data_IF_610966827845
#
_entry.id   IF_610966827845
#
_cell.length_a   1.000
_cell.length_b   1.000
_cell.length_c   1.000
_cell.angle_alpha   90.00
_cell.angle_beta   90.00
_cell.angle_gamma   90.00
#
_symmetry.space_group_name_H-M   'P 1'
#
loop_
_entity.id
_entity.type
_entity.pdbx_description
1 polymer ?
#
# COMPACT_ATOMS: atom_id res chain seq x y z
N UNK A 1 19.62 34.68 -3.41
CA UNK A 1 20.09 33.77 -3.31
C UNK A 1 21.10 34.01 -2.10
N UNK A 2 20.27 33.08 -1.23
CA UNK A 2 21.84 33.19 0.14
C UNK A 2 22.70 32.36 -0.18
N UNK A 3 23.93 33.12 -0.27
CA UNK A 3 25.29 32.43 -0.67
C UNK A 3 25.61 31.33 0.15
N UNK A 4 25.05 30.81 0.91
CA UNK A 4 25.66 29.78 2.56
C UNK A 4 24.77 28.16 2.43
N UNK A 5 24.05 27.92 1.34
CA UNK A 5 23.27 27.08 1.15
C UNK A 5 24.35 26.06 1.10
N UNK A 6 24.33 24.74 1.79
CA UNK A 6 25.13 23.73 0.97
C UNK A 6 24.81 22.75 -0.27
N UNK A 7 25.86 22.00 -0.86
CA UNK A 7 25.01 21.13 -1.78
C UNK A 7 24.17 20.47 -1.50
N UNK A 8 23.46 20.19 -1.99
CA UNK A 8 22.34 19.21 -2.46
C UNK A 8 22.96 18.07 -3.28
N UNK A 9 24.27 17.47 -2.01
CA UNK A 9 24.96 16.15 -2.26
C UNK A 9 24.74 15.05 -1.07
N UNK A 10 24.31 14.27 -1.72
CA UNK A 10 24.01 13.32 -0.89
C UNK A 10 24.79 11.94 -1.07
N UNK A 11 25.38 11.11 -0.08
CA UNK A 11 25.82 9.47 -0.37
C UNK A 11 24.63 8.01 -1.06
N UNK A 12 24.59 7.81 -1.83
CA UNK A 12 23.76 6.52 -2.06
C UNK A 12 23.73 4.94 -1.29
N UNK A 13 24.28 5.23 0.11
CA UNK A 13 24.52 4.24 0.97
C UNK A 13 24.53 4.28 2.33
N UNK A 14 23.85 3.49 3.17
CA UNK A 14 23.82 3.63 4.77
C UNK A 14 25.12 4.08 4.91
N UNK A 15 26.03 3.35 5.18
CA UNK A 15 27.21 3.62 5.38
C UNK A 15 27.97 4.81 5.00
N UNK A 16 27.88 5.25 3.85
CA UNK A 16 27.76 6.67 3.51
C UNK A 16 27.09 7.76 4.44
N UNK A 17 25.74 7.24 4.55
CA UNK A 17 25.07 8.09 5.70
C UNK A 17 25.75 7.89 7.47
N UNK A 18 26.73 7.43 7.71
CA UNK A 18 27.11 6.78 8.40
C UNK A 18 26.03 5.69 9.33
N UNK A 19 25.26 5.77 8.83
CA UNK A 19 24.12 5.28 9.63
C UNK A 19 24.52 3.40 8.93
N UNK A 20 23.72 2.13 9.73
CA UNK A 20 23.45 0.86 9.80
C UNK A 20 21.82 0.38 10.48
N UNK A 21 21.19 -0.47 10.42
CA UNK A 21 20.33 -1.15 11.19
C UNK A 21 21.55 -2.30 11.87
N UNK A 22 20.83 -2.16 13.42
CA UNK A 22 21.06 -3.18 14.38
C UNK A 22 20.45 -4.52 14.61
N UNK A 23 20.83 -5.24 14.89
CA UNK A 23 20.07 -6.61 15.18
C UNK A 23 18.66 -6.87 15.85
N UNK A 24 18.47 -5.38 16.24
CA UNK A 24 16.77 -5.27 16.55
C UNK A 24 16.65 -4.36 15.19
N UNK A 25 16.56 -4.34 14.46
CA UNK A 25 16.08 -3.66 13.32
C UNK A 25 16.31 -2.57 13.04
N UNK A 26 17.12 -1.82 13.87
CA UNK A 26 16.90 -0.26 13.90
C UNK A 26 17.65 0.28 13.32
N UNK A 27 17.55 1.54 12.68
CA UNK A 27 18.57 2.53 12.53
C UNK A 27 19.45 3.18 13.45
N UNK A 28 20.68 2.86 13.47
CA UNK A 28 21.58 3.73 14.60
C UNK A 28 22.61 4.45 13.71
N UNK A 29 23.25 5.33 14.09
CA UNK A 29 24.35 6.16 14.08
C UNK A 29 25.77 5.03 14.58
N UNK A 30 27.14 4.35 13.08
CA UNK A 30 27.42 3.61 13.43
C UNK A 30 28.72 3.11 14.30
N UNK A 31 28.80 4.35 14.39
CA UNK A 31 30.11 5.08 15.34
C UNK A 31 29.19 5.08 17.44
N UNK A 32 28.40 5.64 17.08
CA UNK A 32 27.68 6.15 17.70
C UNK A 32 26.69 5.51 18.74
N UNK A 33 25.62 4.60 18.06
CA UNK A 33 24.89 4.27 18.44
C UNK A 33 23.37 5.05 18.37
N UNK A 34 23.44 6.16 18.31
CA UNK A 34 22.55 7.08 18.14
C UNK A 34 21.25 7.32 17.17
N UNK A 35 20.30 7.48 17.83
CA UNK A 35 18.93 7.27 16.39
C UNK A 35 19.64 8.77 15.07
N UNK A 36 18.12 8.16 14.23
CA UNK A 36 18.67 9.31 13.13
C UNK A 36 18.01 10.82 13.69
N UNK A 37 18.82 12.07 13.17
CA UNK A 37 18.17 12.88 13.47
C UNK A 37 18.20 14.01 12.18
N UNK A 38 16.90 14.35 12.25
CA UNK A 38 16.45 15.34 10.94
C UNK A 38 16.59 16.16 10.95
N UNK A 39 16.53 17.38 12.15
CA UNK A 39 17.39 19.03 12.41
C UNK A 39 18.85 18.78 12.00
N UNK A 40 19.89 18.05 11.61
CA UNK A 40 21.21 17.48 11.10
C UNK A 40 21.99 19.06 10.91
N UNK A 41 21.15 20.05 10.08
CA UNK A 41 22.02 21.05 10.04
C UNK A 41 21.12 22.24 10.85
N UNK A 42 20.97 22.91 11.72
CA UNK A 42 20.19 23.79 12.13
C UNK A 42 19.76 25.01 11.05
N UNK A 43 18.35 25.74 11.44
CA UNK A 43 17.97 26.40 10.19
C UNK A 43 18.33 26.11 8.58
N UNK A 44 18.65 24.73 8.73
CA UNK A 44 18.52 24.72 6.88
C UNK A 44 17.93 23.30 6.66
N UNK A 45 16.04 23.83 7.17
CA UNK A 45 15.19 23.30 6.53
C UNK A 45 15.16 22.19 5.16
N UNK A 46 15.22 23.20 4.19
CA UNK A 46 14.99 22.42 2.72
C UNK A 46 16.57 21.27 2.69
N UNK A 47 17.72 21.96 3.40
CA UNK A 47 18.80 21.09 3.10
C UNK A 47 18.43 19.31 4.07
N UNK A 48 18.04 19.17 5.61
CA UNK A 48 17.60 18.69 5.95
C UNK A 48 16.29 17.58 5.46
N UNK A 49 15.19 18.48 4.66
CA UNK A 49 14.34 17.28 3.74
C UNK A 49 14.78 16.80 2.84
N UNK A 50 15.81 17.43 1.88
CA UNK A 50 16.64 16.53 0.56
C UNK A 50 17.28 15.62 1.55
N UNK A 51 18.27 15.43 2.74
CA UNK A 51 18.85 14.60 3.48
C UNK A 51 17.89 13.52 3.28
N UNK A 52 17.05 13.43 4.22
CA UNK A 52 16.00 12.57 4.40
C UNK A 52 15.24 12.02 3.37
N UNK A 53 14.73 12.67 2.05
CA UNK A 53 14.61 11.88 0.90
C UNK A 53 15.23 11.28 0.94
N UNK A 54 17.19 11.44 0.29
CA UNK A 54 18.22 10.60 -0.15
C UNK A 54 17.90 9.77 0.87
N UNK A 55 18.30 9.78 2.12
CA UNK A 55 18.30 8.38 2.89
C UNK A 55 16.94 7.89 2.73
N UNK A 56 15.85 8.02 2.50
CA UNK A 56 14.84 7.10 2.43
C UNK A 56 14.50 6.30 0.87
N UNK A 57 15.24 6.72 -0.24
CA UNK A 57 15.43 6.13 -1.11
C UNK A 57 16.93 4.69 -0.80
N UNK A 58 17.49 5.09 -0.17
CA UNK A 58 18.45 3.90 0.33
C UNK A 58 17.73 3.21 0.73
N UNK A 59 16.80 3.57 1.75
CA UNK A 59 16.12 2.36 2.54
C UNK A 59 15.07 1.84 1.75
N UNK A 60 14.89 2.38 0.77
CA UNK A 60 13.80 1.21 -0.35
C UNK A 60 14.80 0.24 -0.56
N UNK A 61 15.66 0.51 -1.37
CA UNK A 61 16.67 -0.14 -2.27
C UNK A 61 17.02 -1.71 -0.63
N UNK A 62 17.67 -0.98 0.11
CA UNK A 62 17.67 -2.06 1.55
C UNK A 62 16.71 -3.08 1.66
N UNK A 63 15.27 -2.58 1.64
CA UNK A 63 13.94 -3.14 1.60
C UNK A 63 14.01 -4.06 0.79
N UNK A 64 13.91 -3.77 -0.40
CA UNK A 64 14.29 -5.03 -1.69
C UNK A 64 14.87 -6.13 -1.35
N UNK A 65 16.35 -6.12 -1.28
CA UNK A 65 17.15 -6.78 -0.60
C UNK A 65 16.91 -7.55 0.25
N UNK A 66 16.12 -6.85 1.63
CA UNK A 66 15.75 -8.18 2.31
C UNK A 66 14.35 -8.54 1.65
N UNK A 67 14.02 -8.22 1.02
CA UNK A 67 12.18 -9.36 0.25
C UNK A 67 12.91 -10.36 -0.58
N UNK A 68 14.11 -9.80 -0.95
CA UNK A 68 14.72 -11.36 -2.04
C UNK A 68 16.17 -12.06 -1.30
N UNK A 69 16.48 -11.75 -0.24
CA UNK A 69 17.50 -12.59 0.43
C UNK A 69 16.87 -12.83 1.61
N UNK A 70 16.19 -12.16 2.52
CA UNK A 70 15.91 -12.68 3.78
C UNK A 70 14.28 -13.25 3.99
N UNK A 71 13.60 -12.69 2.59
CA UNK A 71 11.78 -13.23 2.01
C UNK A 71 11.90 -14.29 1.08
N UNK A 72 12.88 -14.13 0.39
CA UNK A 72 13.05 -15.57 -0.91
C UNK A 72 11.85 -14.74 -1.70
N UNK A 73 11.77 -13.43 -1.95
CA UNK A 73 10.57 -13.17 -2.80
C UNK A 73 10.98 -12.57 -4.34
N UNK A 74 10.69 -13.26 -5.21
CA UNK A 74 10.66 -12.83 -6.73
C UNK A 74 10.48 -11.53 -6.79
N UNK A 75 11.66 -10.33 -7.43
CA UNK A 75 10.96 -9.51 -8.68
C UNK A 75 10.09 -9.85 -9.57
N UNK A 76 9.17 -9.40 -10.35
CA UNK A 76 8.47 -9.67 -10.83
C UNK A 76 8.20 -8.32 -11.94
N UNK A 77 8.43 -8.18 -13.44
CA UNK A 77 8.66 -6.77 -13.74
C UNK A 77 6.74 -6.92 -14.75
N UNK A 78 6.29 -5.64 -14.47
CA UNK A 78 5.05 -5.41 -14.85
C UNK A 78 5.16 -3.70 -15.91
N UNK A 79 4.59 -3.96 -17.30
CA UNK A 79 3.47 -5.08 -18.01
C UNK A 79 4.47 -6.52 -18.09
N UNK A 80 3.50 -7.35 -17.92
CA UNK A 80 3.95 -8.88 -18.11
C UNK A 80 4.60 -9.41 -19.55
N UNK A 81 4.15 -8.50 -20.67
CA UNK A 81 4.73 -8.18 -22.16
C UNK A 81 4.61 -6.89 -22.89
N UNK A 82 5.80 -6.25 -21.43
CA UNK A 82 6.33 -5.18 -21.76
C UNK A 82 7.30 -4.97 -22.66
N UNK A 83 7.83 -4.59 -23.91
CA UNK A 83 8.89 -4.21 -24.78
C UNK A 83 9.76 -3.52 -23.72
N UNK A 84 11.05 -3.96 -24.53
CA UNK A 84 12.21 -2.96 -23.77
C UNK A 84 11.96 -2.01 -23.43
N UNK A 85 11.64 -0.87 -24.37
CA UNK A 85 11.74 0.69 -24.68
C UNK A 85 10.67 1.30 -23.64
N UNK A 86 9.53 0.72 -23.12
CA UNK A 86 8.17 1.08 -22.47
C UNK A 86 8.51 1.07 -21.02
N UNK A 87 7.97 1.88 -20.31
CA UNK A 87 7.86 2.37 -18.16
C UNK A 87 7.45 0.95 -18.01
N UNK A 88 8.33 0.20 -16.81
CA UNK A 88 8.09 -1.03 -16.42
C UNK A 88 8.20 -0.50 -15.19
N UNK A 89 7.26 -1.27 -14.44
CA UNK A 89 7.07 -1.23 -12.51
C UNK A 89 7.71 -2.46 -12.02
N UNK A 90 7.24 -3.46 -10.80
CA UNK A 90 7.28 -4.42 -10.76
C UNK A 90 6.50 -5.14 -9.34
N UNK A 91 5.99 -6.11 -9.22
CA UNK A 91 5.85 -6.85 -7.81
C UNK A 91 6.85 -7.81 -7.67
N UNK A 92 6.30 -8.24 -5.91
CA UNK A 92 7.26 -9.30 -5.62
C UNK A 92 6.51 -10.30 -5.09
N UNK A 93 6.81 -11.63 -5.47
CA UNK A 93 5.82 -13.03 -5.67
C UNK A 93 6.59 -14.05 -4.80
N UNK A 94 6.47 -14.61 -3.63
CA UNK A 94 6.75 -15.77 -3.17
C UNK A 94 6.83 -16.70 -4.43
N UNK A 95 7.75 -18.10 -4.63
CA UNK A 95 8.00 -19.08 -5.60
C UNK A 95 6.79 -19.90 -5.86
N UNK A 96 5.57 -19.99 -4.62
CA UNK A 96 4.78 -21.04 -4.93
C UNK A 96 3.37 -19.75 -4.63
N UNK A 97 3.46 -18.35 -5.06
CA UNK A 97 2.54 -17.50 -4.78
C UNK A 97 1.76 -18.07 -6.10
N UNK A 98 1.77 -18.43 -7.38
CA UNK A 98 0.73 -18.76 -8.59
C UNK A 98 -0.36 -20.26 -8.27
N UNK A 99 1.01 -21.39 -7.69
CA UNK A 99 1.10 -22.90 -7.55
C UNK A 99 0.52 -23.30 -6.04
N UNK A 100 0.73 -22.33 -5.41
CA UNK A 100 -0.02 -22.73 -4.20
C UNK A 100 -1.88 -22.67 -4.10
N UNK A 101 -2.18 -23.80 -3.81
CA UNK A 101 -3.45 -24.37 -3.96
C UNK A 101 -4.69 -23.91 -2.64
N UNK A 102 -3.69 -23.29 -1.60
CA UNK A 102 -4.42 -23.60 -0.14
C UNK A 102 -4.78 -21.96 -0.17
N UNK A 103 -3.64 -21.01 0.14
CA UNK A 103 -4.28 -19.88 0.87
C UNK A 103 -2.95 -19.09 0.03
N UNK A 104 -3.32 -17.62 -0.37
CA UNK A 104 -2.37 -16.80 -1.03
C UNK A 104 -2.80 -15.52 0.10
N UNK A 105 -1.77 -14.92 0.17
CA UNK A 105 -1.06 -13.18 0.61
C UNK A 105 -1.01 -12.39 -0.22
N UNK A 106 -2.11 -11.17 -0.15
CA UNK A 106 -1.68 -9.78 -0.84
C UNK A 106 -1.61 -8.71 0.02
N UNK A 107 -0.54 -8.19 -0.08
CA UNK A 107 0.03 -7.23 0.66
C UNK A 107 -0.08 -5.79 -0.04
N UNK A 108 -1.22 -4.72 0.21
CA UNK A 108 -1.35 -3.28 -0.64
C UNK A 108 -0.34 -1.80 0.62
N UNK A 109 0.22 -1.31 0.01
CA UNK A 109 1.14 -0.33 0.87
C UNK A 109 0.15 0.84 0.53
N UNK A 110 -0.45 1.88 1.40
CA UNK A 110 -0.72 3.07 1.40
C UNK A 110 0.20 4.01 0.30
N UNK A 111 -0.44 4.91 -0.23
CA UNK A 111 0.09 6.39 -1.07
C UNK A 111 1.11 7.00 -0.98
N UNK A 112 2.13 8.03 -1.35
CA UNK A 112 3.38 8.73 -1.26
C UNK A 112 4.61 7.75 -1.69
N UNK A 113 5.29 8.27 -0.48
CA UNK A 113 6.72 7.78 -0.84
C UNK A 113 7.71 6.48 -0.94
N UNK A 114 6.56 5.90 -0.05
CA UNK A 114 6.30 4.11 0.10
C UNK A 114 6.22 3.45 -1.09
N UNK A 115 7.46 2.45 -1.23
CA UNK A 115 7.28 1.28 -2.42
C UNK A 115 6.79 0.01 -1.79
N UNK A 116 6.65 -1.05 -2.19
CA UNK A 116 6.62 -2.81 -2.09
C UNK A 116 7.30 -2.68 -0.74
N UNK A 117 7.34 -3.55 0.22
CA UNK A 117 7.78 -3.54 1.14
C UNK A 117 7.52 -2.85 2.48
N UNK A 118 6.56 -2.08 1.94
CA UNK A 118 6.65 -0.91 3.42
C UNK A 118 5.62 -0.40 3.51
N UNK A 119 5.18 -0.36 4.97
CA UNK A 119 4.35 0.23 4.87
C UNK A 119 4.85 1.64 5.17
N UNK A 120 5.69 2.65 6.31
CA UNK A 120 6.09 3.91 6.13
C UNK A 120 7.12 4.02 6.76
N UNK A 121 7.98 5.05 5.56
CA UNK A 121 9.26 5.05 5.58
C UNK A 121 10.10 5.77 6.90
N UNK A 122 8.27 6.57 7.53
CA UNK A 122 9.41 7.35 9.05
C UNK A 122 9.42 6.32 10.02
N UNK A 123 8.83 5.36 10.24
CA UNK A 123 8.52 4.15 11.11
C UNK A 123 10.07 3.34 10.92
N UNK A 124 10.52 2.76 9.98
CA UNK A 124 11.70 2.38 9.38
C UNK A 124 13.19 3.29 9.58
N UNK A 125 12.79 4.56 9.61
CA UNK A 125 14.24 5.25 10.17
C UNK A 125 14.18 6.10 11.43
N UNK A 126 12.79 5.74 12.38
CA UNK A 126 12.77 6.16 13.72
C UNK A 126 12.30 5.21 14.70
N UNK A 127 12.28 4.15 14.13
CA UNK A 127 11.12 3.06 15.01
C UNK A 127 12.09 1.72 14.74
N UNK A 128 12.14 0.66 13.88
CA UNK A 128 12.64 -0.37 13.07
C UNK A 128 12.22 -0.88 11.84
N UNK A 129 12.74 -2.00 11.49
CA UNK A 129 12.22 -2.46 10.22
C UNK A 129 10.30 -3.27 10.66
N UNK A 130 10.28 -3.80 11.50
CA UNK A 130 9.29 -5.00 11.60
C UNK A 130 8.18 -3.54 11.55
N UNK A 131 8.05 -2.88 12.57
CA UNK A 131 7.10 -2.01 12.49
C UNK A 131 6.66 -1.07 11.23
N UNK A 132 8.29 -0.99 10.62
CA UNK A 132 7.73 -0.05 9.16
C UNK A 132 7.78 -0.55 7.80
N UNK A 133 7.79 -1.91 8.14
CA UNK A 133 7.86 -2.98 6.43
C UNK A 133 7.15 -4.08 6.67
N UNK A 134 6.43 -4.21 5.82
CA UNK A 134 5.30 -5.68 5.11
C UNK A 134 6.52 -7.06 5.60
N UNK A 135 7.82 -6.92 6.11
CA UNK A 135 8.36 -8.31 6.21
C UNK A 135 7.39 -9.19 7.24
N UNK A 136 7.16 -8.69 8.52
CA UNK A 136 6.71 -9.53 9.51
C UNK A 136 5.28 -10.44 9.25
N UNK A 137 4.64 -9.38 8.32
CA UNK A 137 3.58 -10.11 7.61
C UNK A 137 3.72 -11.33 6.65
N UNK A 138 5.06 -10.95 5.99
CA UNK A 138 5.52 -11.55 4.46
C UNK A 138 6.12 -13.16 5.65
N UNK A 139 6.86 -12.36 6.46
CA UNK A 139 7.27 -13.84 6.83
C UNK A 139 6.14 -14.94 7.60
N UNK A 140 5.03 -14.35 8.39
CA UNK A 140 4.08 -14.76 9.43
C UNK A 140 3.42 -15.89 8.45
N UNK A 141 3.10 -15.06 7.06
CA UNK A 141 2.46 -15.11 6.08
C UNK A 141 3.03 -16.98 5.17
N UNK A 142 4.52 -16.85 4.97
CA UNK A 142 5.22 -17.70 5.01
C UNK A 142 5.35 -19.32 5.93
N UNK A 143 5.36 -18.64 6.78
CA UNK A 143 5.53 -19.61 8.16
C UNK A 143 4.40 -20.83 8.35
N UNK A 144 3.19 -19.85 7.89
CA UNK A 144 1.07 -20.82 8.23
C UNK A 144 1.02 -20.97 6.53
N UNK A 145 2.00 -20.59 5.73
CA UNK A 145 1.79 -21.81 4.60
C UNK A 145 1.14 -20.72 3.51
N UNK A 146 1.09 -19.80 3.39
CA UNK A 146 0.64 -18.81 2.53
C UNK A 146 1.72 -18.55 0.96
N UNK A 147 0.88 -18.54 -0.21
CA UNK A 147 1.96 -17.65 -0.99
C UNK A 147 1.51 -16.30 -0.78
N UNK A 148 2.45 -15.62 -1.60
CA UNK A 148 2.80 -14.03 -1.04
C UNK A 148 3.21 -13.04 -2.37
N UNK A 149 1.80 -12.30 -2.60
CA UNK A 149 2.29 -11.37 -3.32
C UNK A 149 2.48 -9.68 -2.94
N UNK A 150 3.27 -8.80 -3.40
CA UNK A 150 3.25 -8.23 -2.73
C UNK A 150 3.22 -6.63 -4.06
N UNK A 151 2.52 -5.61 -3.88
CA UNK A 151 2.17 -4.88 -4.84
C UNK A 151 3.09 -3.77 -4.56
N UNK A 152 2.92 -2.77 -5.82
CA UNK A 152 3.93 -1.36 -5.88
C UNK A 152 3.12 -0.32 -5.98
N UNK A 153 1.89 0.01 -5.60
CA UNK A 153 1.11 0.57 -6.67
C UNK A 153 1.45 2.24 -6.58
N UNK A 154 2.57 2.78 -5.97
CA UNK A 154 3.04 3.86 -6.15
C UNK A 154 3.94 4.09 -6.89
N UNK A 155 4.92 3.12 -8.08
CA UNK A 155 5.81 3.23 -8.49
C UNK A 155 4.96 3.09 -10.60
N UNK A 156 4.33 3.88 -10.65
CA UNK A 156 2.98 4.12 -11.50
C UNK A 156 3.66 4.74 -12.72
N UNK A 157 4.76 5.77 -12.70
CA UNK A 157 5.44 6.32 -14.01
C UNK A 157 6.66 6.34 -13.47
N UNK A 158 7.47 6.48 -14.75
CA UNK A 158 8.87 7.27 -14.71
C UNK A 158 8.67 8.79 -15.33
N UNK A 159 10.09 9.49 -14.61
CA UNK A 159 10.50 10.63 -14.78
C UNK A 159 11.55 10.81 -16.24
N UNK A 160 10.89 11.70 -16.82
CA UNK A 160 11.76 11.92 -18.22
C UNK A 160 12.12 13.42 -18.65
N UNK A 161 12.94 13.64 -18.81
CA UNK A 161 13.29 14.77 -19.81
C UNK A 161 12.50 15.33 -20.96
N UNK A 162 11.52 16.15 -20.96
CA UNK A 162 11.31 16.86 -21.78
C UNK A 162 12.09 17.74 -22.79
N UNK A 163 11.74 16.98 -24.38
CA UNK A 163 12.19 17.59 -25.11
C UNK A 163 11.64 19.11 -25.69
N UNK A 164 12.78 19.88 -25.52
CA UNK A 164 12.68 21.15 -25.92
C UNK A 164 12.20 21.49 -27.29
N UNK A 165 10.68 21.89 -27.06
CA UNK A 165 9.54 22.69 -28.78
C UNK A 165 10.27 23.59 -28.32
N UNK A 166 11.08 24.09 -29.68
CA UNK A 166 11.37 25.28 -30.22
C UNK A 166 9.75 26.10 -30.67
N UNK A 167 8.64 26.35 -29.79
CA UNK A 167 7.85 26.79 -30.48
C UNK A 167 7.49 27.88 -30.51
N UNK A 168 7.53 28.91 -31.64
CA UNK A 168 7.59 30.45 -32.23
C UNK A 168 6.28 30.58 -31.98
N UNK A 169 6.20 31.80 -30.67
CA UNK A 169 4.72 32.15 -30.61
C UNK A 169 3.70 33.18 -31.47
N UNK A 170 2.96 32.63 -31.65
CA UNK A 170 1.61 32.95 -32.87
C UNK A 170 0.22 33.11 -31.73
N UNK A 171 -0.22 34.25 -31.73
CA UNK A 171 -0.95 34.99 -30.90
C UNK A 171 -2.54 34.55 -31.07
N UNK A 172 -3.55 34.92 -30.29
CA UNK A 172 -4.85 34.89 -30.08
C UNK A 172 -5.89 33.79 -30.88
N UNK A 173 -6.83 33.30 -30.55
CA UNK A 173 -7.84 33.35 -29.55
C UNK A 173 -8.73 32.53 -28.90
N UNK A 174 -9.54 32.12 -28.53
CA UNK A 174 -11.32 31.43 -28.56
C UNK A 174 -11.42 31.68 -27.18
N UNK A 175 -12.72 32.33 -26.87
CA UNK A 175 -13.94 32.74 -25.70
C UNK A 175 -14.62 31.34 -25.49
N UNK A 176 -14.72 31.17 -23.98
CA UNK A 176 -15.83 30.14 -23.84
C UNK A 176 -15.91 30.53 -22.29
N UNK A 177 -17.68 30.15 -21.69
CA UNK A 177 -17.99 31.13 -20.72
C UNK A 177 -17.53 30.61 -19.25
N UNK A 178 -18.09 31.63 -18.53
CA UNK A 178 -17.62 31.62 -16.79
C UNK A 178 -17.84 30.56 -15.60
N UNK A 179 -19.07 29.53 -16.50
CA UNK A 179 -19.93 29.07 -15.08
C UNK A 179 -19.35 27.34 -15.15
N UNK A 180 -18.64 27.27 -15.78
CA UNK A 180 -17.45 25.68 -15.68
C UNK A 180 -16.44 25.93 -15.21
N UNK A 181 -16.05 27.01 -14.02
CA UNK A 181 -14.57 26.94 -13.69
C UNK A 181 -14.76 27.20 -12.40
N UNK A 182 -16.13 27.12 -11.27
CA UNK A 182 -16.00 27.20 -9.74
C UNK A 182 -15.88 26.28 -9.40
N UNK A 183 -16.15 24.66 -10.09
CA UNK A 183 -16.31 23.40 -9.36
C UNK A 183 -15.13 22.24 -9.43
N UNK A 184 -14.46 22.87 -10.98
CA UNK A 184 -12.63 22.60 -11.20
C UNK A 184 -11.87 23.20 -10.60
N UNK A 185 -12.60 24.41 -9.46
CA UNK A 185 -11.66 24.83 -8.86
C UNK A 185 -11.53 24.53 -7.41
N UNK A 186 -12.03 24.13 -7.21
CA UNK A 186 -12.25 23.55 -5.34
C UNK A 186 -11.34 22.23 -4.84
N UNK A 187 -11.13 21.40 -6.18
CA UNK A 187 -10.14 20.07 -5.82
C UNK A 187 -8.84 20.38 -6.69
N UNK A 188 -8.60 21.35 -7.85
CA UNK A 188 -7.71 22.08 -8.15
C UNK A 188 -6.49 22.88 -7.03
N UNK A 189 -7.40 23.52 -5.81
CA UNK A 189 -6.73 24.52 -5.48
C UNK A 189 -6.32 23.82 -4.13
N UNK A 190 -7.05 22.45 -3.74
CA UNK A 190 -6.22 21.54 -2.57
C UNK A 190 -4.59 21.18 -2.87
N UNK A 191 -4.70 20.12 -4.08
CA UNK A 191 -3.63 19.43 -4.87
C UNK A 191 -2.56 20.39 -5.35
N UNK A 192 -2.98 21.80 -5.40
CA UNK A 192 -2.24 23.36 -5.88
C UNK A 192 -1.63 23.70 -4.50
N UNK A 193 -2.33 23.74 -3.59
CA UNK A 193 -1.75 24.38 -2.27
C UNK A 193 -0.83 22.75 -1.69
N UNK A 194 -0.99 21.75 -2.24
CA UNK A 194 0.00 20.34 -1.60
C UNK A 194 1.19 20.73 -2.70
N UNK A 195 1.28 21.45 -3.62
CA UNK A 195 2.01 21.46 -4.75
C UNK A 195 2.84 22.61 -4.26
N UNK A 196 2.23 23.56 -4.06
CA UNK A 196 3.03 24.95 -4.03
C UNK A 196 3.89 25.02 -2.57
N UNK A 197 3.39 24.11 -1.47
CA UNK A 197 4.44 24.16 0.06
C UNK A 197 5.70 23.36 -0.58
N UNK A 198 5.60 22.17 -1.33
CA UNK A 198 6.87 21.40 -2.05
C UNK A 198 7.69 22.63 -3.33
N UNK A 199 6.97 23.06 -4.03
CA UNK A 199 7.43 23.67 -5.27
C UNK A 199 7.98 25.19 -4.38
N UNK A 200 7.48 25.85 -3.11
CA UNK A 200 8.32 26.80 -2.85
C UNK A 200 10.00 26.72 -2.45
N UNK A 201 10.51 25.63 -2.37
CA UNK A 201 12.06 25.54 -1.91
C UNK A 201 12.64 24.72 -3.45
N UNK A 202 11.70 25.19 -4.66
CA UNK A 202 12.67 25.11 -5.89
C UNK A 202 13.57 25.99 -6.24
N UNK A 203 14.26 25.35 -6.82
CA UNK A 203 15.88 26.05 -7.61
C UNK A 203 15.41 26.95 -8.30
N UNK A 204 15.07 28.01 -9.13
CA UNK A 204 15.19 28.21 -10.40
C UNK A 204 15.98 28.34 -11.62
N UNK A 205 17.26 27.56 -10.97
CA UNK A 205 18.03 27.57 -11.78
C UNK A 205 18.54 25.96 -12.05
N UNK A 206 17.94 25.87 -13.63
CA UNK A 206 17.93 24.79 -15.05
C UNK A 206 17.39 23.51 -14.39
N UNK A 207 16.47 23.09 -13.71
CA UNK A 207 15.52 22.30 -14.28
C UNK A 207 14.94 22.23 -15.01
N UNK A 208 15.69 20.94 -15.81
CA UNK A 208 14.23 20.51 -16.91
C UNK A 208 13.93 20.35 -16.50
N UNK A 209 13.00 20.58 -17.57
CA UNK A 209 11.34 20.67 -17.50
C UNK A 209 11.32 19.06 -17.36
N UNK A 210 10.89 18.04 -16.52
CA UNK A 210 10.07 16.82 -16.57
C UNK A 210 8.97 16.49 -17.09
N UNK A 211 9.02 15.17 -17.97
CA UNK A 211 7.10 15.09 -17.95
C UNK A 211 7.64 13.72 -16.84
N UNK A 212 6.41 12.92 -16.80
CA UNK A 212 5.63 11.38 -16.31
C UNK A 212 5.20 10.78 -17.50
N UNK A 213 5.98 9.83 -17.76
CA UNK A 213 5.41 8.71 -18.48
C UNK A 213 4.76 7.68 -17.69
N UNK A 214 3.57 7.31 -17.88
CA UNK A 214 2.67 6.49 -16.46
C UNK A 214 2.84 5.26 -17.27
N UNK A 215 3.03 4.41 -16.66
CA UNK A 215 3.19 2.66 -16.76
C UNK A 215 2.56 2.41 -17.22
N UNK A 216 1.95 1.67 -18.33
CA UNK A 216 0.83 0.98 -19.34
C UNK A 216 0.00 0.46 -18.22
N UNK A 217 -1.31 0.69 -17.84
CA UNK A 217 -2.60 -0.13 -17.37
C UNK A 217 -2.27 -0.37 -15.96
N UNK A 218 -0.89 0.02 -15.44
CA UNK A 218 -1.14 0.20 -13.75
C UNK A 218 -0.32 1.86 -13.30
N UNK A 219 -0.69 3.15 -13.96
CA UNK A 219 -0.70 4.21 -14.30
C UNK A 219 -1.04 5.26 -12.92
N UNK A 220 -2.09 4.29 -12.03
CA UNK A 220 -2.09 4.34 -10.68
C UNK A 220 -2.42 3.74 -9.97
N UNK A 221 -2.57 3.81 -8.06
CA UNK A 221 -2.77 2.42 -7.81
C UNK A 221 -3.91 1.82 -7.96
N UNK A 222 -4.88 2.13 -8.23
CA UNK A 222 -6.02 0.94 -8.82
C UNK A 222 -5.85 0.46 -9.80
N UNK A 223 -5.69 1.14 -11.05
CA UNK A 223 -4.80 0.57 -12.10
C UNK A 223 -4.14 -0.67 -11.48
N UNK A 224 -3.36 -0.40 -10.85
CA UNK A 224 -1.94 -1.24 -10.36
C UNK A 224 -2.76 -2.70 -9.38
N UNK A 225 -3.67 -2.10 -9.15
CA UNK A 225 -4.54 -3.68 -7.86
C UNK A 225 -4.83 -4.46 -9.06
N UNK A 226 -5.72 -3.46 -10.19
CA UNK A 226 -6.38 -4.25 -11.22
C UNK A 226 -5.72 -4.98 -11.98
N UNK A 227 -4.29 -4.25 -12.34
CA UNK A 227 -3.85 -5.16 -13.52
C UNK A 227 -3.03 -6.49 -12.45
N UNK A 228 -2.66 -6.79 -11.52
CA UNK A 228 -2.07 -7.79 -10.56
C UNK A 228 -3.32 -8.12 -10.80
N UNK A 229 -4.41 -8.35 -10.15
CA UNK A 229 -5.55 -9.13 -10.04
C UNK A 229 -5.64 -10.20 -11.22
N UNK A 230 -6.22 -9.24 -12.18
CA UNK A 230 -6.35 -10.26 -13.60
C UNK A 230 -5.06 -11.33 -14.41
N UNK A 231 -3.76 -10.44 -14.28
CA UNK A 231 -2.49 -11.17 -15.05
C UNK A 231 -2.13 -12.19 -13.71
N UNK A 232 -2.06 -12.26 -12.34
CA UNK A 232 -1.61 -12.93 -11.45
C UNK A 232 -2.74 -13.62 -10.18
N UNK A 233 -3.18 -12.81 -9.80
CA UNK A 233 -3.92 -13.20 -8.22
C UNK A 233 -5.27 -14.31 -9.03
N UNK A 234 -6.33 -13.79 -9.92
CA UNK A 234 -7.30 -14.52 -10.75
C UNK A 234 -6.81 -15.74 -11.35
N UNK A 235 -5.69 -15.56 -11.73
CA UNK A 235 -4.63 -17.33 -12.48
C UNK A 235 -4.05 -18.29 -11.27
N UNK A 236 -4.17 -17.71 -9.90
CA UNK A 236 -3.28 -18.59 -8.73
C UNK A 236 -4.40 -19.63 -8.76
N UNK A 237 -3.67 -20.67 -8.05
CA UNK A 237 -4.26 -22.15 -7.58
C UNK A 237 -4.82 -21.63 -6.29
N UNK A 238 -4.36 -20.92 -5.67
CA UNK A 238 -5.24 -20.44 -3.97
C UNK A 238 -6.80 -20.29 -4.13
N UNK A 239 -6.89 -21.32 -3.40
CA UNK A 239 -8.54 -21.10 -3.13
C UNK A 239 -9.03 -20.39 -1.93
N UNK A 240 -8.26 -19.63 -1.41
CA UNK A 240 -8.18 -18.83 -0.45
C UNK A 240 -7.56 -17.41 -0.30
N UNK A 241 -7.86 -16.68 -0.51
CA UNK A 241 -6.89 -15.46 -1.07
C UNK A 241 -7.28 -14.29 0.04
N UNK A 242 -6.42 -13.83 0.90
CA UNK A 242 -6.37 -12.55 1.81
C UNK A 242 -5.63 -11.24 1.32
N UNK A 243 -6.50 -10.54 1.75
CA UNK A 243 -5.72 -8.90 1.62
C UNK A 243 -5.58 -8.09 2.77
N UNK A 244 -4.24 -7.92 3.01
CA UNK A 244 -3.90 -7.05 3.88
C UNK A 244 -3.65 -5.21 3.37
N UNK A 245 -4.71 -3.88 3.24
CA UNK A 245 -4.52 -2.70 2.74
C UNK A 245 -4.73 -2.08 4.17
N UNK A 246 -3.14 -1.22 3.66
CA UNK A 246 -3.28 -0.06 4.27
C UNK A 246 -3.83 1.45 3.98
N UNK A 247 -4.21 1.83 4.46
CA UNK A 247 -4.22 3.21 4.13
C UNK A 247 -5.06 3.50 2.77
N UNK A 248 -4.70 4.51 1.53
CA UNK A 248 -4.95 4.55 0.19
C UNK A 248 -5.23 2.97 0.03
N UNK A 249 -4.02 2.20 0.00
CA UNK A 249 -4.05 0.69 -0.64
C UNK A 249 -5.75 -0.22 -0.45
N UNK A 250 -6.69 0.19 0.53
CA UNK A 250 -8.24 0.04 0.87
C UNK A 250 -8.84 0.94 0.05
N UNK A 251 -8.63 1.93 -0.68
CA UNK A 251 -9.07 2.44 -2.00
C UNK A 251 -8.85 1.93 -3.26
N UNK A 252 -7.43 1.26 -3.11
CA UNK A 252 -7.21 0.58 -4.42
C UNK A 252 -7.99 -0.99 -4.83
N UNK A 253 -8.15 -1.35 -3.35
CA UNK A 253 -9.08 -2.66 -3.09
C UNK A 253 -10.85 -2.82 -3.39
N UNK A 254 -10.77 -1.33 -2.96
CA UNK A 254 -12.70 -1.89 -3.69
C UNK A 254 -12.82 -1.38 -4.83
N UNK A 255 -12.01 -0.39 -5.49
CA UNK A 255 -11.65 -0.29 -6.47
C UNK A 255 -11.97 -1.74 -7.56
N UNK A 256 -10.73 -1.89 -7.33
CA UNK A 256 -10.91 -3.44 -7.54
C UNK A 256 -12.30 -4.73 -7.37
N UNK A 257 -12.67 -4.03 -6.23
CA UNK A 257 -13.83 -5.28 -5.91
C UNK A 257 -15.32 -4.88 -6.63
N UNK A 258 -15.24 -3.58 -6.85
CA UNK A 258 -16.16 -2.54 -8.16
C UNK A 258 -16.16 -3.37 -9.51
N UNK A 259 -14.53 -3.01 -9.56
CA UNK A 259 -14.40 -4.40 -11.48
C UNK A 259 -14.24 -5.33 -11.94
N UNK A 260 -14.34 -6.26 -10.39
CA UNK A 260 -13.76 -7.40 -10.72
C UNK A 260 -15.25 -8.25 -9.68
N UNK A 261 -15.77 -7.55 -9.29
CA UNK A 261 -17.00 -7.84 -7.91
C UNK A 261 -17.02 -9.61 -7.85
N UNK A 262 -17.62 -10.50 -8.89
CA UNK A 262 -17.85 -11.78 -8.80
C UNK A 262 -16.40 -12.53 -8.99
N UNK A 263 -15.67 -12.03 -9.39
CA UNK A 263 -14.22 -13.02 -9.38
C UNK A 263 -13.48 -12.97 -8.05
N UNK A 264 -13.68 -11.86 -7.20
CA UNK A 264 -13.21 -11.48 -5.84
C UNK A 264 -13.91 -11.92 -4.97
N UNK A 265 -15.42 -12.27 -5.11
CA UNK A 265 -15.99 -12.80 -3.95
C UNK A 265 -16.20 -14.04 -4.07
N UNK A 266 -15.96 -14.63 -5.07
CA UNK A 266 -15.73 -16.10 -5.14
C UNK A 266 -14.76 -16.43 -4.59
N UNK A 267 -13.03 -15.54 -4.93
CA UNK A 267 -11.71 -16.23 -4.23
C UNK A 267 -11.06 -15.68 -3.12
N UNK A 268 -11.72 -14.20 -2.43
CA UNK A 268 -11.26 -13.57 -1.56
C UNK A 268 -11.96 -14.03 -0.29
N UNK A 269 -11.64 -14.52 0.76
CA UNK A 269 -11.32 -15.06 1.64
C UNK A 269 -11.90 -13.90 3.01
N UNK A 270 -10.83 -13.37 3.33
CA UNK A 270 -11.19 -11.89 4.39
C UNK A 270 -9.77 -10.95 3.55
N UNK A 271 -10.47 -9.12 4.64
CA UNK A 271 -9.84 -8.32 3.70
C UNK A 271 -8.91 -7.31 5.32
N UNK A 272 -8.07 -7.90 5.50
CA UNK A 272 -7.63 -6.47 6.55
C UNK A 272 -7.51 -5.33 6.14
N UNK A 273 -8.26 -4.12 6.31
CA UNK A 273 -7.93 -2.94 6.18
C UNK A 273 -7.24 -2.48 7.49
N UNK A 274 -5.96 -1.47 7.35
CA UNK A 274 -5.76 -0.50 8.08
C UNK A 274 -5.35 0.63 7.68
N UNK A 275 -5.67 1.52 9.20
CA UNK A 275 -6.55 2.65 9.16
C UNK A 275 -7.10 3.30 7.86
N UNK A 276 -7.47 2.50 6.56
CA UNK A 276 -7.70 2.77 5.71
C UNK A 276 -8.99 3.92 5.20
N UNK A 277 -8.61 4.76 3.78
CA UNK A 277 -9.34 5.98 3.57
C UNK A 277 -10.10 5.75 2.11
N UNK A 278 -10.54 4.39 2.11
CA UNK A 278 -11.73 4.29 1.48
C UNK A 278 -13.01 4.84 1.51
N UNK A 279 -13.85 4.51 1.02
CA UNK A 279 -15.35 5.66 0.80
C UNK A 279 -16.59 4.78 -0.01
N UNK A 280 -16.58 3.83 0.49
CA UNK A 280 -17.55 3.08 -0.66
C UNK A 280 -18.87 3.74 -1.09
N UNK A 281 -19.31 5.14 -0.69
CA UNK A 281 -20.59 5.72 -1.17
C UNK A 281 -19.97 6.77 -1.84
N UNK A 282 -18.43 6.85 -1.95
CA UNK A 282 -18.16 7.64 -2.68
C UNK A 282 -17.45 6.96 -3.79
N UNK A 283 -16.96 6.11 -3.69
CA UNK A 283 -16.76 5.51 -4.64
C UNK A 283 -17.86 4.16 -5.96
N UNK A 284 -18.90 4.70 -4.96
CA UNK A 284 -20.37 4.40 -6.04
C UNK A 284 -20.30 2.58 -5.84
N UNK A 285 -19.76 1.77 -4.69
CA UNK A 285 -20.68 0.75 -4.49
C UNK A 285 -21.44 0.15 -4.40
N UNK A 286 -21.75 -1.01 -4.83
CA UNK A 286 -22.77 -1.32 -5.39
C UNK A 286 -23.73 -2.03 -3.71
N UNK A 287 -24.84 -2.43 -3.33
CA UNK A 287 -25.37 -2.79 -2.26
C UNK A 287 -24.51 -4.49 -2.10
N UNK A 288 -24.79 -5.10 -2.94
CA UNK A 288 -24.06 -6.81 -2.71
C UNK A 288 -22.23 -6.38 -2.34
N UNK A 289 -21.82 -5.21 -2.90
CA UNK A 289 -20.27 -5.13 -2.63
C UNK A 289 -20.39 -4.70 -1.00
N UNK A 290 -21.44 -4.00 -0.34
CA UNK A 290 -21.19 -3.22 0.94
C UNK A 290 -21.28 -4.51 1.88
N UNK A 291 -22.54 -5.67 1.05
CA UNK A 291 -23.00 -5.92 2.10
C UNK A 291 -21.61 -7.16 2.34
N UNK A 292 -20.97 -8.01 1.21
CA UNK A 292 -20.02 -8.47 1.59
C UNK A 292 -18.76 -7.93 1.98
N UNK A 293 -18.61 -6.68 1.61
CA UNK A 293 -17.69 -5.77 2.79
C UNK A 293 -17.71 -5.89 4.22
N UNK A 294 -18.99 -5.78 4.29
CA UNK A 294 -19.52 -5.82 6.37
C UNK A 294 -19.23 -7.89 6.49
N UNK A 295 -19.15 -8.65 5.90
CA UNK A 295 -19.39 -9.72 6.24
C UNK A 295 -17.39 -10.41 5.99
N UNK A 296 -17.06 -10.06 5.21
CA UNK A 296 -15.60 -10.52 5.09
C UNK A 296 -14.20 -9.14 5.21
N UNK A 297 -14.74 -8.21 5.64
CA UNK A 297 -13.46 -7.08 5.77
C UNK A 297 -13.59 -6.68 7.17
N UNK A 298 -12.71 -6.35 8.10
CA UNK A 298 -12.21 -5.69 9.33
C UNK A 298 -11.59 -4.35 8.78
N UNK A 299 -11.65 -3.06 9.54
CA UNK A 299 -10.61 -2.10 9.38
C UNK A 299 -10.28 -1.99 10.96
N UNK A 300 -8.86 -2.00 10.58
CA UNK A 300 -8.15 -1.41 12.01
C UNK A 300 -7.68 0.28 12.10
N UNK A 301 -8.65 1.11 12.44
CA UNK A 301 -8.49 2.00 12.18
C UNK A 301 -7.55 2.85 13.85
N UNK A 302 -6.88 4.48 13.52
CA UNK A 302 -6.29 5.03 14.19
C UNK A 302 -7.07 5.57 15.50
N UNK A 303 -6.92 5.23 17.08
CA UNK A 303 -7.71 5.12 17.87
C UNK A 303 -6.97 5.21 19.39
N UNK A 304 -7.54 5.83 20.37
CA UNK A 304 -6.64 5.39 21.63
C UNK A 304 -7.33 4.63 22.11
N UNK A 305 -8.79 4.05 22.14
CA UNK A 305 -8.95 2.84 22.50
C UNK A 305 -8.42 1.38 22.67
N UNK A 306 -8.20 0.48 23.28
CA UNK A 306 -7.80 -0.97 23.43
C UNK A 306 -7.73 -1.61 22.07
N UNK A 307 -6.74 -2.39 21.47
CA UNK A 307 -6.75 -2.83 20.21
C UNK A 307 -8.37 -4.00 20.39
N UNK A 308 -9.00 -3.70 19.51
CA UNK A 308 -9.98 -4.70 18.95
C UNK A 308 -11.57 -4.02 18.93
N UNK A 309 -11.15 -2.79 20.34
CA UNK A 309 -12.42 -2.04 20.59
C UNK A 309 -13.19 -1.70 19.58
N UNK A 310 -14.28 -1.87 19.21
CA UNK A 310 -15.39 -1.88 18.11
C UNK A 310 -15.11 -0.13 17.94
N UNK A 311 -15.32 0.46 17.02
CA UNK A 311 -15.42 2.06 16.82
C UNK A 311 -16.33 2.47 15.46
N UNK A 312 -17.46 3.08 15.96
CA UNK A 312 -18.72 3.70 15.38
C UNK A 312 -18.01 4.07 14.02
N UNK A 313 -18.84 4.39 13.22
CA UNK A 313 -18.71 4.69 11.64
C UNK A 313 -20.37 5.65 11.88
N UNK A 314 -20.08 6.48 11.24
CA UNK A 314 -21.08 7.40 10.83
C UNK A 314 -22.13 7.25 9.66
N UNK A 315 -21.53 6.20 8.61
CA UNK A 315 -21.85 5.59 7.30
C UNK A 315 -21.46 3.90 7.16
N UNK A 316 -22.50 3.23 7.39
CA UNK A 316 -21.98 1.47 7.45
C UNK A 316 -21.11 1.06 6.16
N UNK A 317 -19.88 0.48 6.23
CA UNK A 317 -19.29 0.12 5.47
C UNK A 317 -18.63 -1.42 6.03
N UNK A 318 -17.18 -1.29 6.56
CA UNK A 318 -17.24 -2.37 7.01
C UNK A 318 -17.32 -2.25 8.64
N UNK A 319 -16.87 -3.74 9.51
CA UNK A 319 -16.78 -3.80 10.98
C UNK A 319 -14.94 -2.75 11.08
N UNK A 320 -15.32 -1.88 11.81
CA UNK A 320 -14.27 -0.68 12.47
C UNK A 320 -13.62 -1.15 13.93
N UNK A 321 -12.56 -1.44 13.82
CA UNK A 321 -11.72 -1.76 15.55
C UNK A 321 -11.00 -0.73 15.83
N UNK A 322 -10.53 -0.42 16.74
CA UNK A 322 -9.16 0.06 17.12
C UNK A 322 -8.11 -0.93 16.79
N UNK A 323 -7.21 -0.13 16.34
CA UNK A 323 -5.52 -0.81 16.14
C UNK A 323 -5.04 -0.48 17.47
N UNK A 324 -5.20 0.17 18.47
CA UNK A 324 -4.68 0.57 19.78
C UNK A 324 -3.68 1.26 19.66
N UNK A 325 -3.62 2.44 18.65
CA UNK A 325 -2.45 3.52 18.62
C UNK A 325 -3.32 4.99 17.96
N UNK A 326 -2.87 5.92 18.01
CA UNK A 326 -3.65 7.22 17.15
C UNK A 326 -2.49 7.59 16.10
N UNK A 327 -1.40 6.58 15.87
CA UNK A 327 -0.50 7.05 15.34
C UNK A 327 -0.80 5.95 13.76
N UNK A 328 -1.66 6.67 12.56
CA UNK A 328 -1.61 6.18 11.22
C UNK A 328 -1.14 5.10 11.02
N UNK A 329 0.69 5.67 10.94
CA UNK A 329 1.53 5.11 10.41
C UNK A 329 2.04 3.55 11.39
N UNK A 330 1.52 3.36 12.09
CA UNK A 330 1.62 2.23 13.43
C UNK A 330 0.28 1.45 13.45
N UNK A 331 -0.88 1.38 12.47
CA UNK A 331 -1.73 0.77 12.60
C UNK A 331 -2.10 -0.57 12.05
N UNK A 332 -1.04 -0.65 11.05
CA UNK A 332 -0.88 -2.63 10.75
C UNK A 332 0.18 -3.17 11.48
N UNK A 333 1.09 -2.26 12.14
CA UNK A 333 2.01 -2.99 12.65
C UNK A 333 1.15 -3.36 14.04
N UNK A 334 0.34 -2.36 15.28
CA UNK A 334 -0.22 -2.55 16.45
C UNK A 334 -1.42 -3.49 15.92
N UNK A 335 -1.76 -4.09 14.88
CA UNK A 335 -3.00 -4.59 14.69
C UNK A 335 -2.65 -5.93 14.16
N UNK A 336 -1.38 -6.43 14.22
CA UNK A 336 -0.64 -7.55 13.28
C UNK A 336 -1.06 -8.94 14.20
N UNK A 337 -1.42 -9.06 15.05
CA UNK A 337 -1.42 -10.29 15.94
C UNK A 337 -3.03 -10.30 15.62
N UNK A 338 -4.06 -9.47 15.64
CA UNK A 338 -5.01 -9.53 15.57
C UNK A 338 -5.88 -9.50 13.99
N UNK A 339 -5.50 -9.20 13.02
CA UNK A 339 -5.08 -9.67 11.65
C UNK A 339 -4.94 -10.85 11.16
N UNK A 340 -4.47 -11.62 11.60
CA UNK A 340 -3.97 -13.12 11.71
C UNK A 340 -4.73 -14.03 12.33
N UNK A 341 -5.74 -13.70 13.29
CA UNK A 341 -6.11 -14.27 14.25
C UNK A 341 -7.76 -14.22 13.22
N UNK A 342 -8.49 -12.98 12.59
CA UNK A 342 -9.19 -12.73 11.68
C UNK A 342 -9.08 -13.46 10.47
N UNK A 343 -7.96 -13.92 10.25
CA UNK A 343 -7.88 -14.43 8.92
C UNK A 343 -7.98 -16.17 9.36
N UNK A 344 -7.34 -16.51 10.31
CA UNK A 344 -7.86 -17.80 10.80
C UNK A 344 -9.53 -17.95 11.16
N UNK A 345 -10.00 -17.42 11.95
CA UNK A 345 -11.21 -17.57 11.73
C UNK A 345 -12.19 -17.26 10.24
N UNK A 346 -11.69 -16.26 9.76
CA UNK A 346 -12.73 -16.68 8.41
C UNK A 346 -12.13 -17.65 7.32
N UNK A 347 -11.08 -18.38 7.93
CA UNK A 347 -10.88 -19.71 6.53
C UNK A 347 -11.13 -20.77 7.32
N UNK A 348 -11.84 -20.90 8.77
CA UNK A 348 -12.12 -21.48 9.63
C UNK A 348 -13.83 -21.76 9.17
N UNK A 349 -14.22 -20.53 9.43
CA UNK A 349 -15.89 -20.61 9.16
C UNK A 349 -16.24 -20.53 7.39
N UNK A 350 -15.36 -20.59 6.63
CA UNK A 350 -15.54 -21.20 4.95
C UNK A 350 -15.27 -22.62 5.07
N UNK A 351 -14.66 -22.64 5.77
CA UNK A 351 -14.45 -24.37 5.61
C UNK A 351 -15.71 -25.35 6.27
N UNK A 352 -16.29 -24.30 7.78
CA UNK A 352 -17.53 -25.23 8.70
C UNK A 352 -19.06 -24.91 7.19
N UNK A 353 -19.15 -23.57 6.49
CA UNK A 353 -20.11 -23.68 5.60
C UNK A 353 -20.19 -24.46 4.62
N UNK A 354 -18.60 -24.82 4.27
CA UNK A 354 -18.87 -26.29 3.09
C UNK A 354 -18.97 -27.48 3.32
N UNK A 355 -19.47 -27.84 4.84
CA UNK A 355 -19.19 -29.40 5.45
C UNK A 355 -20.83 -29.59 4.94
N UNK A 356 -21.22 -30.51 4.47
CA UNK A 356 -22.88 -30.72 4.35
C UNK A 356 -22.94 -30.90 6.00
N UNK A 357 -24.39 -30.89 6.44
CA UNK A 357 -24.75 -30.58 7.76
C UNK A 357 -25.38 -32.54 8.11
N UNK A 358 -24.47 -33.31 8.50
CA UNK A 358 -24.77 -34.39 9.02
C UNK A 358 -26.76 -34.23 9.05
N UNK A 359 -27.50 -34.94 9.07
CA UNK A 359 -28.16 -35.04 8.96
C UNK A 359 -28.40 -36.21 10.31
N UNK A 360 -28.88 -35.66 11.52
CA UNK A 360 -28.53 -36.17 12.49
C UNK A 360 -30.16 -37.25 12.64
N UNK A 361 -30.24 -38.63 12.39
CA UNK A 361 -31.55 -39.32 11.76
C UNK A 361 -32.05 -39.62 13.35
N UNK A 362 -32.85 -38.74 13.60
CA UNK A 362 -33.61 -38.76 14.93
C UNK A 362 -34.32 -40.85 14.60
N UNK A 363 -34.12 -41.74 15.05
CA UNK A 363 -34.96 -42.41 15.38
C UNK A 363 -36.56 -42.58 16.46
N UNK A 364 -37.33 -42.05 15.54
CA UNK A 364 -38.51 -41.91 16.05
C UNK A 364 -38.77 -43.18 16.55
N UNK A 365 -38.71 -44.09 17.59
CA UNK A 365 -39.56 -45.03 18.08
C UNK A 365 -40.49 -44.72 18.19
N UNK A 366 -41.17 -45.89 17.48
CA UNK A 366 -42.60 -45.89 17.26
C UNK A 366 -43.01 -46.67 18.26
N UNK A 367 -43.82 -46.46 19.81
CA UNK A 367 -44.52 -47.12 20.82
C UNK A 367 -45.55 -48.01 19.92
N UNK A 368 -45.54 -49.25 19.94
CA UNK A 368 -47.05 -49.90 19.79
C UNK A 368 -47.82 -50.05 20.66
N UNK A 369 -48.83 -49.46 20.81
CA UNK A 369 -49.76 -50.61 21.56
C UNK A 369 -49.84 -51.52 21.23
N UNK A 370 -50.20 -52.43 21.94
CA UNK A 370 -51.15 -53.89 22.22
C UNK A 370 -50.83 -54.59 23.57
#
# INVERSE_FOLDING_TARGET
>A
MKKDEPPLDFPDTLEGFEYAFNEKGQLRHIKTGEPFVFNYREDLHRWNQKRYEALGEIITKYVYELLEKDCNLKKISIPVDATETEPKSFIYMSEDALTNPQKLMVLIHGSGVVRAGQWARRLIINEDLDSGTQIPFIKRAVDEGYGVIVLNPNENYIEVEKPKIHVQSSSDSSDEPAEKRERKDKVSKETKKRRDFYEKYRNPQREKEMMQLYIRENGSPEEHAIYVWDHFIAQSAAENVFFVAHSYGGLAFVELMIQREADVKNKVTAVALTDSVHNVWHQEAGKTIREWMRENCCNWVSSSEPLDTSVESMLPDCPRVSAGTDRHELTSWKSFPSIFKFFTEASEAKTSSLKPAVTRRSHRLKHEEL
#
